data_IF_303635152369
#
_entry.id   IF_303635152369
#
_cell.length_a   1.000
_cell.length_b   1.000
_cell.length_c   1.000
_cell.angle_alpha   90.00
_cell.angle_beta   90.00
_cell.angle_gamma   90.00
#
_symmetry.space_group_name_H-M   'P 1'
#
loop_
_entity.id
_entity.type
_entity.pdbx_description
1 polymer ?
#
# COMPACT_ATOMS: atom_id res chain seq x y z
N UNK A 1 11.89 -20.09 -56.83
CA UNK A 1 11.54 -20.11 -55.58
C UNK A 1 12.13 -19.98 -54.03
N UNK A 2 12.35 -19.42 -53.61
CA UNK A 2 12.81 -19.33 -52.72
C UNK A 2 11.94 -19.18 -51.47
N UNK A 3 12.14 -20.00 -50.49
CA UNK A 3 11.03 -19.99 -49.22
C UNK A 3 11.47 -19.54 -48.08
N UNK A 4 11.48 -18.47 -47.51
CA UNK A 4 11.87 -17.41 -46.38
C UNK A 4 10.75 -17.82 -45.05
N UNK A 5 11.30 -18.68 -44.14
CA UNK A 5 10.20 -19.03 -43.06
C UNK A 5 10.40 -18.16 -42.22
N UNK A 6 9.12 -17.62 -41.46
CA UNK A 6 9.29 -16.26 -40.66
C UNK A 6 10.24 -16.72 -39.77
N UNK A 7 10.79 -15.82 -38.79
CA UNK A 7 11.97 -15.81 -37.91
C UNK A 7 10.61 -15.85 -36.73
N UNK A 8 11.14 -17.02 -35.67
CA UNK A 8 10.25 -17.11 -34.52
C UNK A 8 10.33 -15.81 -33.52
N UNK A 9 9.50 -15.24 -33.13
CA UNK A 9 9.82 -14.01 -32.06
C UNK A 9 11.02 -14.53 -30.80
N UNK A 10 11.45 -13.96 -30.10
CA UNK A 10 12.03 -14.50 -28.51
C UNK A 10 10.75 -14.60 -27.50
N UNK A 11 10.52 -15.78 -26.96
CA UNK A 11 9.55 -15.89 -25.71
C UNK A 11 10.24 -15.11 -24.59
N UNK A 12 9.70 -14.22 -24.69
CA UNK A 12 9.20 -13.45 -23.27
C UNK A 12 9.81 -14.46 -21.76
N UNK A 13 11.12 -14.41 -21.15
CA UNK A 13 10.95 -15.36 -19.91
C UNK A 13 10.13 -14.88 -18.81
N UNK A 14 9.51 -15.79 -18.45
CA UNK A 14 8.69 -15.14 -17.21
C UNK A 14 9.46 -14.53 -15.90
N UNK A 15 9.17 -12.98 -15.87
CA UNK A 15 10.27 -11.79 -14.95
C UNK A 15 10.16 -12.77 -13.79
N UNK A 16 11.43 -12.94 -13.09
CA UNK A 16 11.48 -13.83 -11.82
C UNK A 16 11.12 -12.74 -10.95
N UNK A 17 10.24 -13.75 -9.98
CA UNK A 17 9.14 -13.04 -8.85
C UNK A 17 9.76 -11.99 -7.84
N UNK A 18 10.12 -11.13 -7.68
CA UNK A 18 10.87 -10.27 -6.78
C UNK A 18 10.85 -10.36 -5.31
N UNK A 19 11.88 -10.67 -5.17
CA UNK A 19 12.12 -11.25 -3.71
C UNK A 19 11.42 -10.92 -2.56
N UNK A 20 10.52 -11.73 -2.59
CA UNK A 20 10.32 -11.00 -0.85
C UNK A 20 10.80 -11.25 0.33
N UNK A 21 10.80 -9.54 0.82
CA UNK A 21 10.99 -9.08 1.78
C UNK A 21 11.03 -9.86 2.91
N UNK A 22 10.22 -10.80 3.01
CA UNK A 22 9.80 -11.65 4.39
C UNK A 22 10.62 -12.94 4.20
N UNK A 23 11.18 -13.74 3.13
CA UNK A 23 11.49 -14.73 2.86
C UNK A 23 12.76 -14.30 3.37
N UNK A 24 13.51 -13.44 3.91
CA UNK A 24 14.99 -12.73 4.35
C UNK A 24 14.49 -13.68 5.92
N UNK A 25 13.38 -13.80 6.51
CA UNK A 25 12.94 -14.03 7.87
C UNK A 25 12.67 -15.27 7.93
N UNK A 26 12.92 -16.31 7.16
CA UNK A 26 12.78 -17.90 7.27
C UNK A 26 13.32 -17.88 8.71
N UNK A 27 13.34 -19.38 9.00
CA UNK A 27 13.64 -19.81 10.42
C UNK A 27 14.85 -20.29 10.39
N UNK A 28 15.26 -20.33 9.04
CA UNK A 28 16.58 -20.97 8.66
C UNK A 28 17.60 -19.41 8.69
N UNK A 29 17.48 -18.49 8.21
CA UNK A 29 18.14 -17.49 8.10
C UNK A 29 18.10 -16.73 9.82
N UNK A 30 17.03 -16.77 10.39
CA UNK A 30 17.13 -15.85 11.30
C UNK A 30 17.95 -16.73 12.69
N UNK A 31 17.77 -17.98 12.28
CA UNK A 31 18.71 -18.92 13.41
C UNK A 31 20.13 -19.02 12.96
N UNK A 32 20.58 -18.27 11.98
CA UNK A 32 21.78 -18.16 11.31
C UNK A 32 22.53 -16.75 12.28
N UNK A 33 21.54 -16.13 11.68
CA UNK A 33 21.81 -14.04 11.56
C UNK A 33 22.04 -14.26 13.48
N UNK A 34 21.36 -14.78 14.35
CA UNK A 34 20.71 -14.97 15.94
C UNK A 34 21.97 -15.66 16.48
N UNK A 35 21.80 -16.99 15.64
CA UNK A 35 22.36 -17.99 16.21
C UNK A 35 24.15 -17.40 16.34
N UNK A 36 24.46 -17.45 15.71
CA UNK A 36 26.36 -17.53 15.28
C UNK A 36 26.76 -16.15 16.14
N UNK A 37 26.12 -15.00 16.48
CA UNK A 37 26.53 -14.59 17.31
C UNK A 37 26.44 -14.69 18.49
N UNK A 38 25.47 -15.35 19.06
CA UNK A 38 24.79 -16.04 20.95
C UNK A 38 25.90 -17.05 21.03
N UNK A 39 26.12 -17.92 19.97
CA UNK A 39 27.80 -18.89 19.78
C UNK A 39 28.89 -18.00 20.56
N UNK A 40 28.90 -17.30 19.69
CA UNK A 40 30.78 -16.50 19.80
C UNK A 40 30.56 -15.78 21.15
N UNK A 41 28.93 -15.42 21.64
CA UNK A 41 29.23 -14.42 22.70
C UNK A 41 29.62 -15.71 23.91
N UNK A 42 29.09 -16.84 23.54
CA UNK A 42 29.25 -18.40 24.90
C UNK A 42 30.78 -18.42 24.42
N UNK A 43 31.31 -18.90 23.44
CA UNK A 43 32.96 -18.87 23.35
C UNK A 43 33.45 -18.01 23.91
N UNK A 44 33.64 -16.72 24.21
CA UNK A 44 34.70 -15.67 24.33
C UNK A 44 33.91 -15.93 26.38
N UNK A 45 32.50 -16.07 26.76
CA UNK A 45 32.00 -16.32 27.56
C UNK A 45 32.76 -17.13 29.01
N UNK A 46 32.91 -18.05 28.00
CA UNK A 46 33.30 -19.47 28.58
C UNK A 46 35.19 -19.18 28.42
N UNK A 47 35.99 -18.61 27.51
CA UNK A 47 37.16 -18.36 27.79
C UNK A 47 37.65 -17.81 28.53
N UNK A 48 37.22 -16.47 29.03
CA UNK A 48 37.67 -16.06 30.07
C UNK A 48 36.98 -16.24 31.30
N UNK A 49 36.17 -17.26 31.66
CA UNK A 49 36.40 -18.35 33.01
C UNK A 49 35.79 -17.51 33.87
N UNK A 50 35.32 -16.65 33.99
CA UNK A 50 34.66 -15.49 35.16
C UNK A 50 32.83 -15.82 34.91
N UNK A 51 32.64 -16.27 36.34
CA UNK A 51 31.10 -16.37 36.87
C UNK A 51 30.26 -15.50 36.21
N UNK A 52 30.31 -14.16 35.90
CA UNK A 52 30.14 -12.61 35.60
C UNK A 52 29.74 -12.96 34.31
N UNK A 53 30.79 -13.58 33.13
CA UNK A 53 30.84 -13.19 32.26
C UNK A 53 29.74 -14.77 31.51
N UNK A 54 29.41 -15.63 32.49
CA UNK A 54 28.42 -16.50 32.24
C UNK A 54 27.06 -16.33 32.40
N UNK A 55 27.37 -15.65 33.21
CA UNK A 55 25.77 -15.18 33.64
C UNK A 55 25.11 -13.96 32.56
N UNK A 56 25.90 -12.98 32.03
CA UNK A 56 25.77 -12.00 30.91
C UNK A 56 25.59 -12.92 29.66
N UNK A 57 26.18 -13.74 29.16
CA UNK A 57 26.12 -14.41 28.23
C UNK A 57 24.14 -15.66 28.16
N UNK A 58 24.16 -15.69 29.47
CA UNK A 58 22.90 -16.57 29.78
C UNK A 58 21.84 -15.41 29.42
N UNK A 59 21.88 -14.40 29.82
CA UNK A 59 20.56 -13.14 30.14
C UNK A 59 20.86 -12.64 28.38
N UNK A 60 22.07 -12.37 27.59
CA UNK A 60 21.73 -12.12 26.31
C UNK A 60 21.09 -13.54 25.47
N UNK A 61 21.31 -14.48 25.51
CA UNK A 61 20.58 -15.62 25.29
C UNK A 61 18.92 -15.25 25.66
N UNK A 62 18.43 -15.26 26.63
CA UNK A 62 17.22 -15.44 26.87
C UNK A 62 16.72 -14.18 26.71
N UNK A 63 17.15 -13.09 26.27
CA UNK A 63 16.53 -11.46 25.63
C UNK A 63 16.51 -11.92 24.10
N UNK A 64 17.52 -12.41 23.33
CA UNK A 64 17.52 -12.68 22.21
C UNK A 64 16.17 -14.13 21.81
N UNK A 65 15.81 -15.11 22.42
CA UNK A 65 15.01 -15.91 22.21
C UNK A 65 13.59 -15.43 22.69
N UNK A 66 13.37 -14.34 23.63
CA UNK A 66 12.17 -13.86 23.75
C UNK A 66 12.15 -12.68 22.84
N UNK A 67 12.83 -11.99 22.26
CA UNK A 67 13.02 -11.24 20.66
C UNK A 67 12.43 -12.15 19.58
N UNK A 68 13.18 -12.88 19.55
CA UNK A 68 12.80 -14.35 18.47
C UNK A 68 11.21 -14.78 18.63
N UNK A 69 10.87 -14.87 19.39
CA UNK A 69 9.66 -15.52 19.66
C UNK A 69 8.20 -14.49 19.87
N UNK A 70 8.99 -12.71 19.94
CA UNK A 70 8.11 -12.16 19.96
C UNK A 70 8.12 -11.19 18.16
N UNK A 71 8.98 -11.79 17.55
CA UNK A 71 9.12 -11.50 16.01
C UNK A 71 8.39 -12.10 15.16
N UNK A 72 8.11 -13.47 15.51
CA UNK A 72 7.57 -14.76 14.90
C UNK A 72 5.49 -14.75 15.68
N UNK A 73 5.92 -14.45 16.34
CA UNK A 73 4.80 -13.96 17.23
C UNK A 73 3.70 -13.07 16.29
N UNK A 74 4.98 -11.69 16.00
CA UNK A 74 4.21 -10.62 15.25
C UNK A 74 4.13 -10.95 14.00
N UNK A 75 4.99 -11.63 12.93
CA UNK A 75 4.98 -11.73 11.90
C UNK A 75 3.89 -12.55 11.24
N UNK A 76 3.43 -13.65 12.10
CA UNK A 76 2.29 -15.01 12.17
C UNK A 76 1.10 -14.10 11.95
N UNK A 77 1.03 -13.68 13.37
CA UNK A 77 -0.14 -12.52 13.41
C UNK A 77 -0.62 -11.64 11.94
N UNK A 78 0.33 -10.79 11.32
CA UNK A 78 0.20 -9.98 10.42
C UNK A 78 -0.06 -11.01 9.29
N UNK A 79 0.85 -12.14 8.70
CA UNK A 79 0.24 -13.16 7.89
C UNK A 79 -1.04 -13.31 7.90
N UNK A 80 -1.34 -13.91 8.95
CA UNK A 80 -2.62 -14.41 9.22
C UNK A 80 -3.97 -12.96 8.41
N UNK A 81 -3.63 -11.64 9.28
CA UNK A 81 -4.46 -10.64 8.80
C UNK A 81 -3.99 -10.32 7.28
N UNK A 82 -2.90 -10.76 6.10
CA UNK A 82 -3.07 -10.06 5.02
C UNK A 82 -3.52 -11.53 4.07
N UNK A 83 -3.76 -13.00 4.59
CA UNK A 83 -4.68 -13.95 4.23
C UNK A 83 -5.44 -14.39 4.05
N UNK A 84 -6.75 -13.88 5.26
CA UNK A 84 -7.90 -12.79 5.18
C UNK A 84 -7.99 -12.42 4.34
N UNK A 85 -7.08 -10.66 3.86
CA UNK A 85 -8.02 -9.75 3.00
C UNK A 85 -7.76 -10.43 1.83
N UNK A 86 -6.45 -11.12 1.23
CA UNK A 86 -6.30 -11.34 0.03
C UNK A 86 -7.53 -12.56 -0.16
N UNK A 87 -7.85 -13.60 0.66
CA UNK A 87 -8.46 -14.61 0.47
C UNK A 87 -10.63 -13.69 0.52
N UNK A 88 -10.57 -12.98 0.82
CA UNK A 88 -11.83 -11.66 0.85
C UNK A 88 -12.23 -11.05 -0.31
N UNK A 89 -12.60 -11.81 -1.75
CA UNK A 89 -12.07 -11.84 -3.18
C UNK A 89 -13.92 -11.56 -3.25
N UNK A 90 -14.96 -12.37 -2.98
CA UNK A 90 -15.99 -12.17 -2.68
C UNK A 90 -16.74 -11.61 -1.75
N UNK A 91 -18.05 -11.33 -1.88
CA UNK A 91 -19.16 -10.95 -1.28
C UNK A 91 -19.14 -11.80 0.45
N UNK A 92 -19.36 -12.73 0.06
CA UNK A 92 -19.63 -13.89 0.99
C UNK A 92 -17.96 -14.07 1.70
N UNK A 93 -16.93 -14.51 1.72
CA UNK A 93 -15.62 -14.37 2.21
C UNK A 93 -15.51 -13.31 2.84
N UNK A 94 -16.19 -11.67 2.59
CA UNK A 94 -15.75 -10.87 3.16
C UNK A 94 -16.55 -10.66 3.97
N UNK A 95 -17.42 -11.08 4.36
CA UNK A 95 -18.55 -11.22 5.85
C UNK A 95 -17.78 -12.28 6.52
N UNK A 96 -17.22 -13.28 6.18
CA UNK A 96 -16.65 -14.60 6.86
C UNK A 96 -15.03 -13.79 7.52
N UNK A 97 -14.48 -12.88 6.87
CA UNK A 97 -12.78 -12.27 7.11
C UNK A 97 -13.00 -11.44 8.04
N UNK A 98 -14.41 -10.76 7.76
CA UNK A 98 -14.69 -9.95 8.93
C UNK A 98 -14.91 -10.61 9.74
N UNK A 99 -16.30 -11.22 10.27
CA UNK A 99 -16.67 -11.94 11.13
C UNK A 99 -15.41 -12.62 12.16
N UNK A 100 -13.74 -13.70 11.48
CA UNK A 100 -12.66 -13.90 11.70
C UNK A 100 -11.67 -12.79 12.05
N UNK A 101 -12.08 -11.56 11.68
CA UNK A 101 -11.23 -10.55 12.58
C UNK A 101 -11.72 -9.85 13.64
N UNK A 102 -13.18 -10.29 13.91
CA UNK A 102 -13.11 -10.15 15.30
C UNK A 102 -13.19 -10.64 16.41
N UNK A 103 -13.60 -11.61 16.08
CA UNK A 103 -12.94 -13.44 17.46
C UNK A 103 -11.70 -13.57 17.09
N UNK A 104 -10.73 -13.36 16.47
CA UNK A 104 -9.15 -13.81 16.60
C UNK A 104 -8.31 -12.41 16.88
N UNK A 105 -8.87 -11.45 16.90
CA UNK A 105 -8.13 -9.80 17.31
C UNK A 105 -8.59 -9.44 18.32
N UNK A 106 -7.66 -8.94 19.58
CA UNK A 106 -8.03 -7.55 19.90
C UNK A 106 -8.83 -6.63 20.14
N UNK A 107 -10.03 -6.46 20.48
CA UNK A 107 -10.25 -4.74 20.23
C UNK A 107 -9.18 -3.89 20.43
N UNK A 108 -8.84 -3.15 19.45
CA UNK A 108 -7.97 -1.85 19.16
C UNK A 108 -6.61 -2.61 18.90
N UNK A 109 -6.51 -3.67 18.06
CA UNK A 109 -5.16 -3.83 17.43
C UNK A 109 -5.46 -3.42 15.81
N UNK A 110 -4.29 -2.63 15.60
CA UNK A 110 -4.09 -2.07 14.98
C UNK A 110 -3.99 -2.54 13.39
N UNK A 111 -3.26 -3.68 13.30
CA UNK A 111 -3.48 -4.16 11.98
C UNK A 111 -4.79 -5.05 12.15
N UNK A 112 -5.80 -4.98 12.57
CA UNK A 112 -6.93 -5.98 12.54
C UNK A 112 -7.97 -4.34 12.09
N UNK A 113 -7.69 -3.47 12.73
CA UNK A 113 -8.65 -2.28 12.40
C UNK A 113 -8.39 -1.60 10.76
N UNK A 114 -6.98 -1.64 10.51
CA UNK A 114 -6.87 -1.21 9.03
C UNK A 114 -7.55 -2.34 7.92
N UNK A 115 -7.31 -3.93 8.17
CA UNK A 115 -7.53 -4.62 7.44
C UNK A 115 -9.23 -4.72 7.44
N UNK A 116 -10.06 -4.70 8.41
CA UNK A 116 -11.59 -4.44 9.11
C UNK A 116 -11.88 -3.28 7.64
N UNK A 117 -11.29 -2.21 8.12
CA UNK A 117 -11.57 -0.96 7.17
C UNK A 117 -11.02 -1.34 5.40
N UNK A 118 -10.01 -2.00 5.06
CA UNK A 118 -9.69 -2.31 3.66
C UNK A 118 -10.78 -3.29 3.06
N UNK A 119 -12.15 -4.20 4.19
CA UNK A 119 -12.73 -5.30 3.66
C UNK A 119 -13.79 -4.11 3.58
N UNK A 120 -14.40 -2.91 4.60
CA UNK A 120 -15.66 -2.38 4.47
C UNK A 120 -15.41 -1.50 3.46
N UNK A 121 -14.08 -0.93 3.32
CA UNK A 121 -14.22 -0.26 1.89
C UNK A 121 -15.18 -0.56 0.42
N UNK A 122 -14.97 -1.61 0.51
CA UNK A 122 -15.55 -2.00 -1.01
C UNK A 122 -17.22 -2.35 -1.06
N UNK A 123 -17.83 -2.02 0.41
CA UNK A 123 -19.30 -2.12 0.97
C UNK A 123 -19.72 -0.27 1.02
N UNK A 124 -19.07 0.16 1.91
CA UNK A 124 -19.66 1.63 2.73
C UNK A 124 -18.05 2.12 3.25
N UNK A 125 -17.93 3.08 2.06
CA UNK A 125 -16.75 3.63 2.60
C UNK A 125 -16.65 4.69 3.79
N UNK A 126 -18.12 5.02 4.17
CA UNK A 126 -18.28 5.72 5.30
C UNK A 126 -17.48 4.97 6.89
N UNK A 127 -18.50 3.58 6.53
CA UNK A 127 -18.28 2.80 7.95
C UNK A 127 -16.96 2.43 7.95
N UNK A 128 -15.80 1.83 6.27
CA UNK A 128 -14.60 1.98 6.68
C UNK A 128 -13.58 3.28 7.83
N UNK A 129 -13.99 4.64 7.22
CA UNK A 129 -13.90 5.21 8.07
C UNK A 129 -14.28 5.83 9.34
N UNK A 130 -15.01 5.54 9.52
CA UNK A 130 -15.51 5.02 11.22
C UNK A 130 -14.83 3.65 12.25
N UNK A 131 -14.57 2.93 11.28
CA UNK A 131 -13.06 1.93 11.34
C UNK A 131 -12.05 2.82 12.06
N UNK A 132 -11.85 2.88 10.73
CA UNK A 132 -10.23 3.93 11.22
C UNK A 132 -10.08 4.93 12.08
N UNK A 133 -11.09 5.82 11.97
CA UNK A 133 -11.23 6.86 13.21
C UNK A 133 -11.58 6.22 14.96
N UNK A 134 -11.35 4.52 15.08
CA UNK A 134 -11.52 3.59 16.23
C UNK A 134 -9.98 4.25 16.68
N UNK A 135 -8.80 4.57 15.58
CA UNK A 135 -7.59 4.02 16.14
C UNK A 135 -7.26 5.54 16.62
N UNK A 136 -6.65 5.58 18.19
CA UNK A 136 -6.11 7.34 18.62
C UNK A 136 -4.41 7.13 18.44
N UNK A 137 -4.96 8.12 17.02
CA UNK A 137 -3.15 8.71 16.90
C UNK A 137 -2.05 9.22 17.54
N UNK A 138 -2.49 9.60 18.63
CA UNK A 138 -1.83 9.94 19.59
C UNK A 138 -1.07 8.58 20.72
N UNK A 139 -1.36 7.69 20.47
CA UNK A 139 -0.91 6.31 21.08
C UNK A 139 -0.64 5.37 20.21
N UNK A 140 -0.47 5.59 19.04
CA UNK A 140 0.44 4.52 18.17
C UNK A 140 1.30 4.89 17.95
N UNK A 141 2.54 4.29 17.11
CA UNK A 141 3.87 4.43 16.92
C UNK A 141 3.81 5.63 15.80
N UNK A 142 4.62 6.79 15.57
CA UNK A 142 4.16 7.62 14.92
C UNK A 142 4.27 6.78 12.99
N UNK A 143 4.97 6.39 12.72
CA UNK A 143 4.74 5.53 11.37
C UNK A 143 3.35 4.89 11.40
N UNK A 144 2.70 4.34 11.80
CA UNK A 144 1.01 3.94 11.94
C UNK A 144 0.27 4.80 12.01
N UNK A 145 0.84 5.74 12.76
CA UNK A 145 -0.43 7.20 12.67
C UNK A 145 -0.37 7.71 11.55
N UNK A 146 0.64 7.64 10.50
CA UNK A 146 1.20 8.24 9.62
C UNK A 146 0.53 7.66 7.99
N UNK A 147 0.33 6.43 8.46
CA UNK A 147 -0.63 4.98 7.51
C UNK A 147 -2.08 5.35 7.70
N UNK A 148 -2.27 5.61 9.35
CA UNK A 148 -3.94 6.05 9.68
C UNK A 148 -4.24 7.26 8.96
N UNK A 149 -3.45 8.31 9.19
CA UNK A 149 -3.86 9.43 8.30
C UNK A 149 -3.92 9.43 6.67
N UNK A 150 -3.19 8.91 6.17
CA UNK A 150 -3.26 8.48 4.84
C UNK A 150 -4.22 7.57 4.17
N UNK A 151 -4.51 6.42 5.49
CA UNK A 151 -5.98 5.59 4.85
C UNK A 151 -7.14 6.66 4.92
N UNK A 152 -7.16 7.24 6.34
CA UNK A 152 -8.59 7.80 6.45
C UNK A 152 -8.73 9.35 5.19
N UNK A 153 -7.41 10.02 5.05
CA UNK A 153 -7.40 11.01 4.12
C UNK A 153 -7.86 10.38 2.50
N UNK A 154 -6.91 8.98 2.04
CA UNK A 154 -7.50 8.11 0.97
C UNK A 154 -9.25 8.31 0.62
N UNK A 155 -9.70 7.59 2.11
CA UNK A 155 -11.48 7.33 2.11
C UNK A 155 -11.92 8.97 2.27
N UNK A 156 -11.35 10.24 2.46
CA UNK A 156 -12.42 11.16 2.17
C UNK A 156 -11.92 12.09 1.01
N UNK A 157 -11.12 11.24 0.59
CA UNK A 157 -11.12 11.51 -1.40
C UNK A 157 -12.17 11.03 -2.42
N UNK A 158 -12.49 9.30 -2.17
CA UNK A 158 -13.41 8.73 -2.52
C UNK A 158 -14.25 9.24 -2.39
N UNK A 159 -15.10 9.77 -1.07
CA UNK A 159 -16.07 10.50 -0.51
C UNK A 159 -16.51 12.09 -1.52
N UNK A 160 -15.28 12.69 -1.42
CA UNK A 160 -15.30 13.52 -2.66
C UNK A 160 -15.28 14.90 -1.64
N UNK A 161 -14.19 15.05 -0.20
CA UNK A 161 -13.83 15.59 0.69
C UNK A 161 -12.68 15.90 0.75
N UNK A 162 -11.97 16.57 -0.02
CA UNK A 162 -10.55 17.05 -0.69
C UNK A 162 -10.02 17.66 0.54
N UNK A 163 -10.53 18.59 0.89
CA UNK A 163 -10.14 19.66 2.34
C UNK A 163 -9.59 18.93 3.53
N UNK A 164 -10.60 18.08 3.90
CA UNK A 164 -10.83 16.79 5.24
C UNK A 164 -8.88 16.03 4.36
N UNK A 165 -9.38 15.70 3.69
CA UNK A 165 -8.14 14.82 3.10
C UNK A 165 -6.77 15.13 3.41
N UNK A 166 -6.48 16.59 2.72
CA UNK A 166 -5.72 17.63 3.01
C UNK A 166 -5.00 17.82 4.13
N UNK A 167 -5.73 17.76 5.09
CA UNK A 167 -5.71 18.18 6.70
C UNK A 167 -5.06 16.64 7.16
N UNK A 168 -5.60 15.69 6.67
CA UNK A 168 -4.40 14.41 7.51
C UNK A 168 -3.68 14.35 7.04
N UNK A 169 -3.49 14.75 5.76
CA UNK A 169 -1.93 14.36 5.25
C UNK A 169 -0.83 15.24 5.29
N UNK A 170 -1.02 16.78 5.34
CA UNK A 170 -0.37 17.83 5.65
C UNK A 170 0.76 17.69 7.30
N UNK A 171 0.62 16.78 7.99
CA UNK A 171 1.24 16.56 8.46
C UNK A 171 2.47 14.97 8.80
N UNK A 172 2.15 14.20 7.84
CA UNK A 172 2.70 12.98 7.34
C UNK A 172 3.94 13.53 7.32
N UNK A 173 4.69 12.85 7.85
CA UNK A 173 6.63 12.83 7.16
C UNK A 173 7.10 11.50 6.93
N UNK A 174 7.23 11.66 5.23
CA UNK A 174 7.92 10.62 4.78
C UNK A 174 9.10 10.03 4.99
N UNK A 175 10.16 10.50 5.87
CA UNK A 175 11.31 10.16 6.49
C UNK A 175 11.23 9.18 7.47
N UNK A 176 9.92 8.75 8.19
CA UNK A 176 9.58 7.82 9.20
C UNK A 176 8.93 6.61 8.27
N UNK A 177 9.32 6.38 7.09
CA UNK A 177 8.77 5.44 6.27
C UNK A 177 10.07 5.35 5.52
N UNK A 178 11.11 3.55 6.15
CA UNK A 178 11.95 3.20 4.95
C UNK A 178 11.46 2.52 3.47
N UNK A 179 10.30 2.00 3.73
CA UNK A 179 9.97 1.12 2.67
C UNK A 179 9.52 2.11 1.60
N UNK A 180 10.36 2.37 0.62
CA UNK A 180 9.79 2.70 -0.80
C UNK A 180 8.50 2.84 -1.41
N UNK A 181 7.79 1.21 -1.00
CA UNK A 181 6.20 1.15 -1.18
C UNK A 181 5.62 1.58 -0.49
N UNK A 182 5.71 1.63 1.04
CA UNK A 182 4.88 2.63 1.83
C UNK A 182 5.27 4.02 1.49
N UNK A 183 5.99 4.51 1.07
CA UNK A 183 5.90 6.01 0.60
C UNK A 183 5.56 6.07 -0.52
N UNK A 184 5.48 5.36 -1.43
CA UNK A 184 4.92 5.50 -2.66
C UNK A 184 3.21 5.87 -2.48
N UNK A 185 2.96 4.83 -1.70
CA UNK A 185 1.27 4.97 -1.55
C UNK A 185 0.93 5.92 -0.82
N UNK A 186 1.61 6.61 0.04
CA UNK A 186 1.68 7.47 1.17
C UNK A 186 1.33 8.82 0.24
N UNK A 187 2.43 8.79 -0.55
CA UNK A 187 2.43 10.17 -1.30
C UNK A 187 1.58 10.38 -2.43
N UNK A 188 1.48 8.90 -3.06
CA UNK A 188 -0.36 9.12 -4.14
C UNK A 188 -1.48 9.58 -3.25
N UNK A 189 -1.84 9.38 -2.21
CA UNK A 189 -2.58 10.45 -1.38
C UNK A 189 -2.50 11.53 -1.47
N UNK A 190 -0.91 11.67 -0.55
CA UNK A 190 -1.16 13.39 -0.31
C UNK A 190 -0.79 14.08 -1.42
N UNK A 191 -0.29 13.72 -2.71
CA UNK A 191 -0.69 14.28 -4.03
C UNK A 191 -1.74 14.49 -4.74
N UNK A 192 -3.06 13.56 -4.40
CA UNK A 192 -4.02 13.27 -5.35
C UNK A 192 -5.00 14.62 -4.29
N UNK A 193 -4.84 14.68 -2.94
CA UNK A 193 -5.02 15.50 -1.76
C UNK A 193 -4.53 17.18 -1.86
N UNK A 194 -3.05 17.26 -2.35
CA UNK A 194 -2.61 18.82 -2.45
C UNK A 194 -3.09 18.62 -4.09
N UNK A 195 -3.38 17.85 -5.20
CA UNK A 195 -3.88 18.37 -6.02
C UNK A 195 -4.96 18.90 -7.00
N UNK A 196 -6.15 18.38 -5.39
CA UNK A 196 -7.47 18.54 -5.53
C UNK A 196 -7.90 20.13 -4.44
N UNK A 197 -6.59 20.49 -3.58
CA UNK A 197 -6.97 21.52 -3.31
C UNK A 197 -6.16 22.38 -3.76
N UNK A 198 -6.04 22.74 -5.01
CA UNK A 198 -4.79 24.23 -5.55
C UNK A 198 -3.30 23.61 -6.19
N UNK A 199 -2.86 22.78 -4.79
CA UNK A 199 -1.45 22.28 -5.10
C UNK A 199 -0.84 21.74 -5.82
N UNK A 200 -1.10 21.85 -6.86
CA UNK A 200 -0.90 20.78 -8.10
C UNK A 200 0.64 20.69 -8.31
N UNK A 201 1.19 21.94 -8.40
CA UNK A 201 2.48 21.84 -9.19
C UNK A 201 3.28 21.15 -7.44
N UNK A 202 3.33 21.33 -6.27
CA UNK A 202 3.61 20.70 -4.84
C UNK A 202 3.38 18.73 -4.70
N UNK A 203 2.12 18.95 -5.51
CA UNK A 203 1.82 17.13 -5.82
C UNK A 203 2.90 16.86 -6.68
N UNK A 204 2.63 17.50 -8.14
CA UNK A 204 3.78 16.58 -8.96
C UNK A 204 5.18 16.52 -8.74
N UNK A 205 5.55 17.59 -8.01
CA UNK A 205 7.47 17.64 -7.46
C UNK A 205 7.61 16.05 -6.45
N UNK A 206 6.15 16.43 -5.74
CA UNK A 206 6.63 15.25 -4.61
C UNK A 206 6.13 13.59 -5.50
N UNK A 207 5.28 13.51 -6.12
CA UNK A 207 5.29 12.60 -7.16
C UNK A 207 5.77 12.13 -8.09
N UNK A 208 6.69 12.88 -8.80
CA UNK A 208 8.31 12.79 -10.27
C UNK A 208 8.93 12.48 -9.42
N UNK A 209 9.16 12.09 -7.74
CA UNK A 209 10.23 11.12 -7.31
C UNK A 209 9.86 9.35 -7.22
N UNK A 210 8.71 9.15 -7.74
CA UNK A 210 8.11 7.44 -7.95
C UNK A 210 7.59 7.96 -9.58
N UNK A 211 8.43 6.90 -10.06
CA UNK A 211 8.07 6.31 -11.52
C UNK A 211 7.02 5.17 -11.52
N UNK A 212 5.91 5.48 -12.17
CA UNK A 212 4.73 4.59 -11.65
C UNK A 212 5.25 3.11 -12.75
N UNK A 213 5.95 2.89 -13.65
CA UNK A 213 6.51 2.37 -14.32
C UNK A 213 7.74 1.30 -13.91
N UNK A 214 8.08 1.38 -12.56
CA UNK A 214 9.09 0.43 -11.71
C UNK A 214 8.19 -0.04 -11.29
N UNK A 215 8.93 -1.65 -11.41
CA UNK A 215 8.41 -2.75 -11.02
C UNK A 215 7.94 -2.76 -9.81
N UNK A 216 8.71 -2.61 -8.80
CA UNK A 216 8.57 -1.90 -7.22
C UNK A 216 7.26 -1.42 -6.71
N UNK A 217 6.64 -0.65 -7.78
CA UNK A 217 5.31 0.12 -7.50
C UNK A 217 4.24 -0.82 -8.41
N UNK A 218 4.50 -1.85 -8.60
CA UNK A 218 3.67 -2.46 -10.27
C UNK A 218 1.93 -2.27 -9.46
N UNK A 219 1.89 -2.94 -8.18
CA UNK A 219 0.38 -3.02 -7.42
C UNK A 219 0.22 -1.60 -7.26
N UNK A 220 0.87 -0.89 -7.16
CA UNK A 220 0.28 1.01 -6.80
C UNK A 220 0.46 2.02 -8.14
N UNK A 221 0.63 1.26 -9.26
CA UNK A 221 0.54 2.06 -10.58
C UNK A 221 -1.02 2.71 -10.64
N UNK A 222 -2.24 1.90 -10.70
CA UNK A 222 -3.42 3.11 -10.89
C UNK A 222 -4.02 3.70 -9.89
N UNK A 223 -3.02 3.83 -8.88
CA UNK A 223 -2.87 4.53 -7.68
C UNK A 223 -2.27 6.10 -7.93
N UNK A 224 -0.87 5.61 -8.37
CA UNK A 224 0.05 6.61 -8.82
C UNK A 224 -0.32 7.39 -10.13
N UNK A 225 -0.94 6.60 -10.66
CA UNK A 225 -1.47 7.24 -12.14
C UNK A 225 -2.58 8.20 -11.69
N UNK A 226 -4.12 8.16 -11.03
CA UNK A 226 -4.60 9.07 -10.46
C UNK A 226 -4.18 9.56 -9.94
N UNK A 227 -3.33 9.73 -9.17
CA UNK A 227 -2.18 10.91 -8.13
C UNK A 227 -2.21 11.71 -9.09
N UNK A 228 -1.23 11.44 -10.56
CA UNK A 228 -0.89 12.46 -11.60
C UNK A 228 -2.10 12.96 -12.65
N UNK A 229 -3.02 12.06 -12.82
CA UNK A 229 -4.05 12.44 -13.50
C UNK A 229 -4.55 13.67 -12.68
N UNK A 230 -4.17 13.75 -11.71
CA UNK A 230 -5.39 14.99 -10.64
C UNK A 230 -4.25 16.31 -10.78
N UNK A 231 -3.41 16.14 -10.37
CA UNK A 231 -1.87 16.68 -9.86
C UNK A 231 -2.14 17.73 -11.49
N UNK A 232 -1.63 16.69 -12.70
CA UNK A 232 -1.86 17.44 -13.70
C UNK A 232 -2.98 18.52 -14.48
N UNK A 233 -4.08 17.84 -13.79
CA UNK A 233 -5.19 18.65 -14.06
C UNK A 233 -5.23 19.68 -13.06
N UNK A 234 -4.75 19.95 -11.78
CA UNK A 234 -4.77 21.33 -11.34
C UNK A 234 -3.70 21.91 -11.72
N UNK A 235 -2.83 21.45 -12.87
CA UNK A 235 -1.62 22.63 -13.16
C UNK A 235 -2.44 22.72 -15.00
N UNK A 236 -3.51 22.41 -15.16
CA UNK A 236 -3.84 22.66 -16.45
C UNK A 236 -3.03 21.80 -17.77
N UNK A 237 -2.27 20.83 -17.17
CA UNK A 237 -1.75 20.24 -18.39
C UNK A 237 -2.51 18.99 -19.10
N UNK A 238 -2.41 19.50 -19.98
CA UNK A 238 -3.71 18.01 -21.13
C UNK A 238 -2.86 17.34 -21.70
N UNK A 239 -1.22 17.74 -21.95
CA UNK A 239 -0.84 16.83 -22.35
C UNK A 239 -0.27 15.73 -21.39
N UNK A 240 0.05 15.97 -20.06
CA UNK A 240 -0.06 15.04 -19.01
C UNK A 240 -0.88 14.45 -18.86
N UNK A 241 -2.04 15.07 -19.05
CA UNK A 241 -3.48 14.52 -18.41
C UNK A 241 -3.66 13.37 -19.73
N UNK A 242 -3.43 13.46 -20.65
CA UNK A 242 -4.10 12.39 -21.97
C UNK A 242 -3.01 11.10 -21.35
N UNK A 243 -1.22 11.88 -21.35
CA UNK A 243 -0.15 10.19 -21.24
C UNK A 243 -0.63 9.30 -20.17
N UNK A 244 -1.28 10.15 -18.87
CA UNK A 244 -1.17 9.48 -17.85
C UNK A 244 -2.34 8.34 -17.96
N UNK A 245 -3.75 8.90 -18.30
CA UNK A 245 -4.96 8.08 -18.80
C UNK A 245 -4.75 7.32 -19.62
N UNK A 246 -4.14 7.38 -20.59
CA UNK A 246 -3.67 6.09 -22.20
C UNK A 246 -3.18 4.70 -20.83
N UNK A 247 -1.88 5.70 -20.13
CA UNK A 247 -1.33 4.26 -19.29
C UNK A 247 -2.61 3.85 -18.21
N UNK A 248 -3.62 4.49 -17.55
CA UNK A 248 -4.43 3.86 -16.61
C UNK A 248 -6.01 3.19 -18.15
N UNK A 249 -5.68 3.27 -18.89
CA UNK A 249 -6.77 2.88 -20.08
C UNK A 249 -5.81 1.58 -20.59
N UNK A 250 -4.70 1.41 -20.73
CA UNK A 250 -3.68 0.12 -20.95
C UNK A 250 -3.95 -0.64 -20.01
N UNK A 251 -3.88 -0.44 -18.82
CA UNK A 251 -4.63 -1.02 -17.31
C UNK A 251 -6.01 -1.97 -17.63
N UNK A 252 -6.65 -1.04 -17.73
CA UNK A 252 -8.03 -0.95 -17.38
C UNK A 252 -9.27 -0.04 -17.61
N UNK A 253 -9.94 -0.39 -18.68
CA UNK A 253 -10.45 1.19 -18.78
C UNK A 253 -11.42 1.77 -17.99
N UNK A 254 -12.12 0.45 -16.76
CA UNK A 254 -12.75 1.00 -15.70
C UNK A 254 -12.02 2.16 -15.09
N UNK A 255 -11.28 2.15 -14.83
CA UNK A 255 -9.69 2.95 -13.90
C UNK A 255 -11.14 4.32 -14.30
N UNK A 256 -10.75 4.72 -15.41
CA UNK A 256 -11.67 6.00 -16.28
C UNK A 256 -13.07 6.28 -15.59
N UNK A 257 -13.54 5.48 -14.99
CA UNK A 257 -14.95 5.71 -14.33
C UNK A 257 -15.07 6.09 -13.05
N UNK A 258 -13.80 6.23 -12.81
CA UNK A 258 -13.93 6.97 -11.16
C UNK A 258 -13.65 8.71 -11.82
N UNK A 259 -13.08 8.82 -12.82
CA UNK A 259 -13.13 10.26 -13.27
C UNK A 259 -14.20 11.16 -14.08
N UNK A 260 -15.75 10.06 -14.17
CA UNK A 260 -16.74 10.47 -14.33
C UNK A 260 -17.54 10.67 -13.05
N UNK A 261 -17.31 10.74 -12.37
CA UNK A 261 -17.62 10.95 -11.03
C UNK A 261 -18.29 12.70 -10.84
N UNK A 262 -19.31 12.80 -10.12
CA UNK A 262 -19.41 14.43 -9.19
C UNK A 262 -18.35 14.83 -9.00
N UNK A 263 -17.92 16.48 -9.05
CA UNK A 263 -17.26 16.78 -8.48
C UNK A 263 -15.87 16.79 -8.53
N UNK A 264 -15.92 16.12 -10.10
CA UNK A 264 -14.35 15.76 -10.45
C UNK A 264 -13.59 17.26 -11.38
N UNK A 265 -12.41 17.60 -11.31
CA UNK A 265 -11.81 18.34 -12.29
C UNK A 265 -12.71 18.18 -13.69
N UNK A 266 -12.96 19.56 -14.21
CA UNK A 266 -14.03 19.69 -15.83
C UNK A 266 -12.75 18.64 -16.80
N UNK A 267 -11.78 19.70 -17.03
CA UNK A 267 -10.49 19.36 -17.93
C UNK A 267 -10.42 17.82 -18.09
N UNK A 268 -10.24 16.85 -16.82
CA UNK A 268 -10.02 15.47 -16.27
C UNK A 268 -10.88 15.07 -17.01
N UNK A 269 -12.61 15.38 -16.10
CA UNK A 269 -13.30 14.93 -16.56
C UNK A 269 -13.67 14.79 -18.56
N UNK A 270 -13.35 15.59 -19.38
CA UNK A 270 -13.49 16.05 -20.27
C UNK A 270 -12.24 14.78 -21.32
N UNK A 271 -11.10 15.24 -20.67
CA UNK A 271 -10.42 14.31 -21.55
C UNK A 271 -10.52 12.51 -21.30
N UNK A 272 -11.08 12.25 -20.34
CA UNK A 272 -11.51 10.85 -19.54
C UNK A 272 -12.53 10.41 -20.58
N UNK A 273 -13.44 10.97 -20.75
CA UNK A 273 -14.69 10.99 -21.30
C UNK A 273 -14.35 10.76 -23.04
N UNK A 274 -13.44 12.01 -23.41
CA UNK A 274 -12.88 11.42 -24.29
C UNK A 274 -12.73 10.14 -25.23
N UNK A 275 -11.50 10.01 -24.00
CA UNK A 275 -10.87 8.90 -24.23
C UNK A 275 -11.64 7.61 -24.14
N UNK A 276 -12.47 7.42 -23.49
CA UNK A 276 -13.16 6.25 -23.30
C UNK A 276 -13.76 5.59 -24.30
N UNK A 277 -14.33 7.30 -24.98
CA UNK A 277 -15.49 6.96 -26.36
C UNK A 277 -14.49 6.81 -27.66
N UNK A 278 -13.32 7.05 -27.78
CA UNK A 278 -12.45 6.77 -28.14
C UNK A 278 -11.88 5.08 -28.71
N UNK A 279 -11.62 4.54 -27.62
CA UNK A 279 -11.47 3.25 -27.14
C UNK A 279 -12.77 2.11 -27.09
N UNK A 280 -13.80 2.42 -27.67
CA UNK A 280 -14.76 1.50 -28.04
C UNK A 280 -15.31 1.10 -26.42
N UNK A 281 -14.60 1.38 -25.32
CA UNK A 281 -15.23 0.93 -23.99
C UNK A 281 -16.27 1.80 -23.66
N UNK A 282 -17.18 1.37 -23.73
CA UNK A 282 -18.51 1.95 -23.31
C UNK A 282 -18.53 1.61 -21.98
N UNK A 283 -18.46 2.65 -21.43
CA UNK A 283 -18.59 2.58 -19.60
C UNK A 283 -19.90 1.83 -19.22
N UNK A 284 -19.75 0.65 -18.44
CA UNK A 284 -20.98 0.05 -17.95
C UNK A 284 -21.25 1.07 -16.70
N UNK A 285 -22.95 1.58 -17.39
CA UNK A 285 -23.44 2.41 -16.52
C UNK A 285 -23.50 2.07 -14.87
N UNK A 286 -22.63 2.86 -14.30
CA UNK A 286 -22.50 3.11 -13.06
C UNK A 286 -24.11 2.77 -12.42
N UNK A 287 -24.93 2.14 -12.15
CA UNK A 287 -26.05 1.61 -11.63
C UNK A 287 -26.03 2.31 -9.84
N UNK A 288 -26.92 3.67 -10.33
CA UNK A 288 -26.41 4.48 -9.19
C UNK A 288 -27.71 3.86 -8.11
N UNK A 289 -27.05 3.07 -7.10
CA UNK A 289 -28.53 2.48 -6.21
C UNK A 289 -28.48 3.75 -5.14
N UNK A 290 -29.78 4.35 -5.28
CA UNK A 290 -30.12 5.53 -4.33
C UNK A 290 -29.89 4.93 -2.59
#
# INVERSE_FOLDING_TARGET
MSSSRPSAAPTAQPAKPAADPLASLSPKGLALRIGLPVLIIWIIGLGIGRTWSIIAAAVITVAAAALVTWVLRFTKKTRRVADLVQGAQTPAARKEALAKLETDFKKGDTAAIFARAQLELHEDPRKALATLETIDLGKVMAPTADEARAQRAMIHLILGEPDRARQLVDPIDLSRHQQAKSRAMIVSVMGEAWARTGQGKKALDTLNVFDPEDAEYADLKPQLYRAFAFAYASVNDTKGIRRVLRKMLDINPQLLGGFLMKKIHPLLEREAKEMLKRSGAVPTKFVRRM
#
